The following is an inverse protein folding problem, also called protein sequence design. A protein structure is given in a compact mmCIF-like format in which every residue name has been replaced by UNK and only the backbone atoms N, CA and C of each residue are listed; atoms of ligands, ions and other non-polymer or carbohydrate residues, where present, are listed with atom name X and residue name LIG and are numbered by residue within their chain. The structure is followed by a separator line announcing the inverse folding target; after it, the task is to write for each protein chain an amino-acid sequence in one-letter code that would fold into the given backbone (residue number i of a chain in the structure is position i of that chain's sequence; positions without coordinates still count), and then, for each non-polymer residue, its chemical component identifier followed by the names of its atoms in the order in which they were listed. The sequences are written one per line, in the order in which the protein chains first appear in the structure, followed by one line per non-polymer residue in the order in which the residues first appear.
data_IF_113638523094
#
_entry.id   IF_113638523094
#
_cell.length_a   1.000
_cell.length_b   1.000
_cell.length_c   1.000
_cell.angle_alpha   90.00
_cell.angle_beta   90.00
_cell.angle_gamma   90.00
#
_symmetry.space_group_name_H-M   'P 1'
#
loop_
_entity.id
_entity.type
_entity.pdbx_description
1 polymer ?
#
# COMPACT_ATOMS: atom_id res chain seq x y z
N UNK A 1 -44.44 -1.32 15.20
CA UNK A 1 -43.41 -1.38 16.27
C UNK A 1 -42.13 -1.42 15.68
N UNK A 2 -41.03 -0.58 15.25
CA UNK A 2 -39.92 -0.41 15.21
C UNK A 2 -39.43 -0.93 16.98
N UNK A 3 -38.43 -2.03 16.86
CA UNK A 3 -37.71 -2.25 17.70
C UNK A 3 -36.76 -1.07 17.52
N UNK A 4 -35.77 -0.70 18.58
CA UNK A 4 -34.83 0.34 19.40
C UNK A 4 -34.08 -1.27 19.71
N UNK A 5 -33.02 -1.19 18.84
CA UNK A 5 -31.88 -2.01 19.04
C UNK A 5 -31.31 -0.94 20.13
N UNK A 6 -30.91 -1.59 21.42
CA UNK A 6 -30.34 -0.82 22.73
C UNK A 6 -29.44 -0.73 22.59
N UNK A 7 -29.08 0.67 22.66
CA UNK A 7 -27.77 1.35 22.97
C UNK A 7 -26.72 1.01 23.97
N UNK A 8 -25.79 0.72 23.10
CA UNK A 8 -24.38 -0.24 24.14
C UNK A 8 -24.17 0.39 25.26
N UNK A 9 -24.02 0.06 26.32
CA UNK A 9 -23.89 0.08 27.41
C UNK A 9 -22.79 1.55 27.34
N UNK A 10 -23.31 2.49 28.49
CA UNK A 10 -21.68 3.26 28.53
C UNK A 10 -20.86 3.35 29.58
N UNK A 11 -19.83 4.06 29.67
CA UNK A 11 -19.20 4.18 31.38
C UNK A 11 -19.68 4.69 32.30
N UNK A 12 -21.14 5.67 31.99
CA UNK A 12 -22.01 5.82 33.40
C UNK A 12 -22.92 5.05 33.80
N UNK A 13 -23.29 3.81 32.59
CA UNK A 13 -23.89 2.98 33.39
C UNK A 13 -23.28 1.75 33.97
N UNK A 14 -21.93 1.69 33.49
CA UNK A 14 -20.82 0.60 34.43
C UNK A 14 -20.91 1.19 35.88
N UNK A 15 -20.55 3.07 35.54
CA UNK A 15 -20.70 3.21 37.23
C UNK A 15 -22.01 3.15 38.04
N UNK A 16 -23.32 3.35 36.97
CA UNK A 16 -24.37 3.12 38.06
C UNK A 16 -24.99 1.69 38.80
N UNK A 17 -24.26 0.76 37.47
CA UNK A 17 -24.70 -0.60 38.10
C UNK A 17 -23.21 -1.30 38.89
N UNK A 18 -22.42 -0.60 39.18
CA UNK A 18 -21.62 -1.24 40.65
C UNK A 18 -21.52 -0.10 41.92
N UNK A 19 -22.13 0.95 41.49
CA UNK A 19 -22.06 2.49 42.74
C UNK A 19 -20.94 2.97 43.20
N UNK A 20 -20.39 2.75 41.77
CA UNK A 20 -18.57 3.88 41.55
C UNK A 20 -19.13 5.34 40.72
N UNK A 21 -17.79 6.03 40.83
CA UNK A 21 -17.84 6.68 40.39
C UNK A 21 -17.19 6.79 38.89
N UNK A 22 -17.99 7.72 37.94
CA UNK A 22 -17.28 7.72 36.72
C UNK A 22 -15.92 7.24 36.49
N UNK A 23 -15.03 7.83 37.27
CA UNK A 23 -13.55 8.38 37.64
C UNK A 23 -13.21 6.86 37.69
N UNK A 24 -13.44 5.87 38.68
CA UNK A 24 -13.29 4.68 39.52
C UNK A 24 -13.52 3.69 37.83
N UNK A 25 -14.56 3.86 37.00
CA UNK A 25 -14.37 2.99 35.94
C UNK A 25 -13.57 3.41 34.93
N UNK A 26 -12.89 4.94 34.75
CA UNK A 26 -11.83 4.88 33.84
C UNK A 26 -10.66 4.77 34.01
N UNK A 27 -10.46 4.68 35.46
CA UNK A 27 -9.26 4.22 36.02
C UNK A 27 -9.18 3.15 35.60
N UNK A 28 -10.21 1.69 36.23
CA UNK A 28 -10.34 0.56 35.87
C UNK A 28 -9.86 0.22 34.51
N UNK A 29 -10.75 0.67 33.17
CA UNK A 29 -10.41 0.13 32.14
C UNK A 29 -9.08 0.53 31.26
N UNK A 30 -8.62 1.58 31.94
CA UNK A 30 -7.26 2.28 31.55
C UNK A 30 -5.79 1.76 32.21
N UNK A 31 -6.42 0.56 33.13
CA UNK A 31 -5.44 0.24 34.16
C UNK A 31 -4.55 1.47 34.83
N UNK A 32 -4.92 2.61 35.31
CA UNK A 32 -4.63 4.09 36.20
C UNK A 32 -4.36 3.30 37.55
N UNK A 33 -3.61 3.62 38.28
CA UNK A 33 -3.47 3.41 39.84
C UNK A 33 -4.52 4.75 40.33
N UNK A 34 -4.30 4.41 41.34
CA UNK A 34 -5.49 4.51 42.41
C UNK A 34 -7.04 4.06 42.95
N UNK A 35 -6.83 3.17 42.41
CA UNK A 35 -8.23 1.24 42.61
C UNK A 35 -7.75 0.61 43.35
N UNK A 36 -8.39 0.01 44.02
CA UNK A 36 -7.82 -1.70 44.37
C UNK A 36 -8.13 -2.30 43.32
N UNK A 37 -7.32 -3.84 43.36
CA UNK A 37 -7.59 -4.59 42.30
C UNK A 37 -8.51 -5.29 42.02
N UNK A 38 -9.47 -5.62 43.26
CA UNK A 38 -10.58 -5.97 43.46
C UNK A 38 -11.97 -4.87 43.03
N UNK A 39 -12.05 -3.43 43.19
CA UNK A 39 -12.66 -2.40 42.00
C UNK A 39 -12.49 -2.81 40.48
N UNK A 40 -10.94 -2.85 40.40
CA UNK A 40 -10.40 -3.29 39.40
C UNK A 40 -11.34 -4.59 38.12
N UNK A 41 -10.94 -5.66 38.88
CA UNK A 41 -11.97 -7.13 38.59
C UNK A 41 -13.16 -6.48 38.20
N UNK A 42 -13.93 -6.23 39.43
CA UNK A 42 -15.63 -5.98 39.00
C UNK A 42 -15.77 -5.02 38.34
N UNK A 43 -14.93 -3.74 37.97
CA UNK A 43 -15.50 -3.28 37.05
C UNK A 43 -14.95 -3.50 34.95
N UNK A 44 -13.93 -4.43 35.55
CA UNK A 44 -13.59 -5.03 33.98
C UNK A 44 -14.81 -6.21 33.41
N UNK A 45 -15.29 -7.45 34.52
CA UNK A 45 -16.12 -8.35 34.53
C UNK A 45 -17.49 -7.66 34.19
N UNK A 46 -18.16 -6.42 34.88
CA UNK A 46 -19.10 -5.83 34.36
C UNK A 46 -18.73 -5.10 32.90
N UNK A 47 -17.88 -4.65 32.43
CA UNK A 47 -17.76 -4.21 30.97
C UNK A 47 -18.14 -5.01 30.04
N UNK A 48 -17.19 -6.55 30.01
CA UNK A 48 -17.71 -7.50 29.78
C UNK A 48 -19.01 -7.92 29.58
N UNK A 49 -19.37 -8.53 30.48
CA UNK A 49 -21.17 -8.48 30.57
C UNK A 49 -21.90 -7.68 29.98
N UNK A 50 -21.44 -6.20 29.69
CA UNK A 50 -22.31 -5.58 29.17
C UNK A 50 -21.84 -5.07 27.69
N UNK A 51 -20.65 -6.28 27.10
CA UNK A 51 -20.33 -6.05 26.30
C UNK A 51 -19.51 -4.62 25.48
N UNK A 52 -19.66 -4.00 26.75
CA UNK A 52 -19.00 -2.49 26.66
C UNK A 52 -17.58 -2.06 25.70
N UNK A 53 -17.99 -1.72 24.68
CA UNK A 53 -16.78 -1.18 23.78
C UNK A 53 -16.10 0.71 24.30
N UNK A 54 -15.08 1.06 24.71
CA UNK A 54 -15.08 2.33 24.66
C UNK A 54 -15.15 3.38 24.09
N UNK A 55 -16.04 3.74 23.94
CA UNK A 55 -16.76 5.15 22.77
C UNK A 55 -15.52 6.18 22.93
N UNK A 56 -14.56 5.54 22.22
CA UNK A 56 -13.43 6.43 21.35
C UNK A 56 -13.68 7.54 20.78
N UNK A 57 -14.84 7.68 19.91
CA UNK A 57 -15.40 8.61 19.25
C UNK A 57 -15.95 9.80 20.11
N UNK A 58 -16.40 9.08 21.44
CA UNK A 58 -17.24 10.20 22.01
C UNK A 58 -16.48 10.87 22.57
N UNK A 59 -14.95 10.33 23.30
CA UNK A 59 -13.79 10.98 23.62
C UNK A 59 -12.87 11.72 22.89
N UNK A 60 -13.22 11.55 22.05
CA UNK A 60 -11.96 12.37 20.94
C UNK A 60 -13.32 13.88 20.20
N UNK A 61 -14.11 13.37 20.26
CA UNK A 61 -15.06 14.56 20.06
C UNK A 61 -15.19 15.49 21.01
N UNK A 62 -14.66 14.98 22.31
CA UNK A 62 -14.67 15.69 23.56
C UNK A 62 -13.41 16.57 24.04
N UNK A 63 -12.50 15.87 23.00
CA UNK A 63 -10.65 16.50 23.51
C UNK A 63 -10.43 17.33 22.52
N UNK A 64 -11.45 17.45 21.18
CA UNK A 64 -11.03 18.03 19.95
C UNK A 64 -9.54 17.86 19.24
N UNK A 65 -9.40 16.64 19.54
CA UNK A 65 -8.41 15.75 19.41
C UNK A 65 -7.80 16.04 18.13
N UNK A 66 -6.56 16.37 17.58
CA UNK A 66 -6.27 16.39 16.25
C UNK A 66 -4.92 15.63 16.24
N UNK A 67 -5.27 14.11 15.25
CA UNK A 67 -4.82 13.18 15.15
C UNK A 67 -3.17 13.30 14.26
N UNK A 68 -2.17 13.25 15.19
CA UNK A 68 -0.62 13.39 14.46
C UNK A 68 -0.50 11.98 13.56
N UNK A 69 -0.06 12.19 11.81
CA UNK A 69 -0.08 10.88 11.48
C UNK A 69 1.00 11.09 10.63
N UNK A 70 2.14 10.36 10.95
CA UNK A 70 3.28 10.42 10.26
C UNK A 70 2.96 9.41 8.83
N UNK A 71 3.39 10.03 7.41
CA UNK A 71 3.45 9.43 6.07
C UNK A 71 4.93 9.27 5.66
N UNK A 72 5.84 8.04 5.48
CA UNK A 72 6.73 7.97 5.06
C UNK A 72 7.01 7.24 4.10
N UNK A 73 6.67 7.68 2.90
CA UNK A 73 7.28 7.30 1.26
C UNK A 73 8.05 7.92 0.81
N UNK A 74 8.79 7.55 -0.48
CA UNK A 74 9.42 7.58 -1.68
C UNK A 74 9.02 8.64 -2.51
N UNK A 75 10.37 9.52 -2.68
CA UNK A 75 10.59 10.46 -3.14
C UNK A 75 10.62 10.37 -5.05
N UNK A 76 11.36 9.34 -5.37
CA UNK A 76 11.20 8.72 -6.56
C UNK A 76 9.97 7.86 -7.26
N UNK A 77 9.36 7.86 -7.90
CA UNK A 77 8.04 7.38 -8.85
C UNK A 77 7.37 8.16 -7.99
N UNK A 78 7.06 9.46 -9.01
CA UNK A 78 5.98 10.36 -8.59
C UNK A 78 4.51 9.92 -9.23
N UNK A 79 4.97 9.17 -10.23
CA UNK A 79 3.92 8.42 -11.27
C UNK A 79 2.89 7.85 -10.38
N UNK A 80 3.54 7.17 -9.23
CA UNK A 80 3.09 5.78 -8.23
C UNK A 80 2.90 6.63 -7.21
N UNK A 81 3.63 7.51 -6.71
CA UNK A 81 3.40 7.85 -4.81
C UNK A 81 2.67 9.37 -4.88
N UNK A 82 2.49 10.17 -6.26
CA UNK A 82 1.88 11.55 -6.13
C UNK A 82 0.37 11.03 -5.82
N UNK A 83 -0.06 10.23 -6.88
CA UNK A 83 -1.25 9.76 -6.40
C UNK A 83 -1.65 8.89 -5.11
N UNK A 84 -0.97 8.62 -4.52
CA UNK A 84 -0.94 7.52 -3.52
C UNK A 84 -1.04 8.69 -2.37
N UNK A 85 -0.56 9.69 -2.54
CA UNK A 85 -0.36 10.69 -1.54
C UNK A 85 -1.66 11.85 -1.13
N UNK A 86 -2.22 11.87 -2.73
CA UNK A 86 -3.53 12.03 -2.79
C UNK A 86 -4.28 11.53 -2.27
N UNK A 87 -4.12 9.99 -2.48
CA UNK A 87 -5.45 9.05 -1.75
C UNK A 87 -5.72 9.98 -0.14
N UNK A 88 -4.54 9.35 0.42
CA UNK A 88 -3.87 9.94 1.52
C UNK A 88 -4.88 11.20 2.43
N UNK A 89 -4.22 11.81 1.43
CA UNK A 89 -5.13 13.67 1.64
C UNK A 89 -6.47 13.52 0.87
N UNK A 90 -6.98 12.96 0.68
CA UNK A 90 -8.43 12.75 0.44
C UNK A 90 -8.71 12.34 1.45
N UNK A 91 -8.76 11.03 1.87
CA UNK A 91 -9.09 10.33 3.22
C UNK A 91 -9.20 11.55 4.82
N UNK A 92 -8.18 12.53 4.62
CA UNK A 92 -7.75 13.06 5.80
C UNK A 92 -8.73 14.08 5.92
N UNK A 93 -9.16 14.68 4.52
CA UNK A 93 -10.11 15.92 4.47
C UNK A 93 -11.30 15.54 4.22
N UNK A 94 -11.84 13.93 3.78
CA UNK A 94 -13.58 14.14 3.80
C UNK A 94 -13.45 13.43 5.77
N UNK A 95 -12.08 13.16 6.81
CA UNK A 95 -12.54 12.46 7.89
C UNK A 95 -13.63 13.28 8.95
N UNK A 96 -15.10 12.54 8.90
CA UNK A 96 -15.81 13.86 9.41
C UNK A 96 -15.65 13.54 10.77
N UNK A 97 -15.22 14.46 11.99
CA UNK A 97 -15.44 14.35 13.82
C UNK A 97 -14.09 13.98 14.00
N UNK A 98 -13.01 13.69 13.18
CA UNK A 98 -11.32 14.02 13.26
C UNK A 98 -10.33 14.96 12.62
N UNK A 99 -10.11 15.71 13.33
CA UNK A 99 -9.21 16.87 12.51
C UNK A 99 -7.58 15.30 12.52
N UNK A 100 -7.04 15.98 11.26
CA UNK A 100 -6.03 14.96 10.78
C UNK A 100 -4.67 15.68 10.65
N UNK A 101 -3.64 15.89 10.83
CA UNK A 101 -2.59 16.28 10.97
C UNK A 101 -1.38 15.34 10.42
N UNK A 102 -1.81 16.03 8.62
CA UNK A 102 -0.28 14.62 7.98
C UNK A 102 0.97 15.05 8.26
N UNK A 103 1.57 14.54 8.64
CA UNK A 103 3.24 14.60 8.72
C UNK A 103 4.08 13.67 7.45
N UNK A 104 4.00 14.79 6.47
CA UNK A 104 4.47 14.11 4.88
C UNK A 104 5.98 13.67 5.47
N UNK A 105 6.65 12.58 5.18
CA UNK A 105 8.09 12.71 4.70
C UNK A 105 8.27 12.37 3.50
N UNK A 106 9.58 12.32 3.43
CA UNK A 106 10.06 11.65 2.37
C UNK A 106 11.19 10.76 2.12
N UNK A 107 11.99 10.17 1.34
CA UNK A 107 12.95 9.31 1.11
C UNK A 107 13.65 9.22 -0.10
N UNK A 108 14.79 8.91 -0.58
CA UNK A 108 14.98 9.11 -1.81
C UNK A 108 14.41 7.93 -2.90
N UNK A 109 13.91 6.89 -2.40
CA UNK A 109 13.34 5.91 -3.06
C UNK A 109 13.60 4.54 -2.63
N UNK A 110 12.65 3.50 -2.77
CA UNK A 110 12.37 2.26 -2.35
C UNK A 110 13.49 1.49 -1.89
N UNK A 111 13.82 1.15 -0.33
CA UNK A 111 15.35 0.57 0.09
C UNK A 111 15.92 1.35 -0.10
N UNK A 112 16.34 2.85 0.26
CA UNK A 112 17.33 3.68 0.35
C UNK A 112 16.81 5.08 1.38
N UNK A 113 16.99 5.55 2.86
CA UNK A 113 16.52 6.28 3.14
C UNK A 113 15.61 5.90 4.59
N UNK A 114 14.71 4.77 3.75
CA UNK A 114 14.14 4.73 4.66
C UNK A 114 14.13 4.05 6.23
N UNK A 115 15.38 3.71 6.44
CA UNK A 115 15.67 3.34 7.75
C UNK A 115 15.82 4.11 8.84
N UNK A 116 16.68 5.12 8.10
CA UNK A 116 17.12 6.31 8.80
C UNK A 116 16.19 7.44 9.04
N UNK A 117 15.29 7.95 8.37
CA UNK A 117 13.79 8.17 8.63
C UNK A 117 13.07 7.85 9.54
N UNK A 118 12.77 6.66 9.32
CA UNK A 118 12.23 5.74 10.57
C UNK A 118 12.46 6.29 11.79
N UNK A 119 14.08 5.70 12.28
CA UNK A 119 14.68 5.90 13.21
C UNK A 119 14.92 7.60 13.80
N UNK A 120 14.58 8.32 13.03
CA UNK A 120 14.91 9.54 13.67
C UNK A 120 13.06 10.40 13.83
N UNK A 121 12.36 9.01 14.00
CA UNK A 121 10.92 9.71 14.29
C UNK A 121 10.69 8.85 15.18
N UNK A 122 11.07 7.93 15.16
CA UNK A 122 11.00 6.92 16.55
C UNK A 122 10.51 7.85 17.89
N UNK A 123 9.28 8.11 18.96
CA UNK A 123 9.40 8.78 19.82
C UNK A 123 8.80 9.93 19.79
N UNK A 124 8.56 10.56 18.64
CA UNK A 124 7.74 11.82 18.22
C UNK A 124 6.60 12.03 18.67
N UNK A 125 6.12 10.88 19.01
CA UNK A 125 4.65 11.16 19.79
C UNK A 125 3.47 11.11 18.23
N UNK A 126 3.64 10.61 17.46
CA UNK A 126 2.72 10.18 16.33
C UNK A 126 1.76 9.40 16.95
N UNK A 127 0.59 9.72 16.10
CA UNK A 127 -0.70 8.89 16.72
C UNK A 127 -0.95 7.63 15.84
N UNK A 128 -0.30 7.95 14.48
CA UNK A 128 0.39 6.22 14.01
C UNK A 128 1.04 6.33 12.64
N UNK A 129 1.63 5.66 12.10
CA UNK A 129 2.47 5.75 11.24
C UNK A 129 1.89 4.83 9.18
N UNK A 130 1.95 5.25 8.23
CA UNK A 130 2.13 4.90 7.12
C UNK A 130 3.55 4.74 6.42
N UNK A 131 3.76 3.99 5.77
CA UNK A 131 4.87 3.62 5.13
C UNK A 131 4.86 2.80 4.21
N UNK A 132 5.77 2.69 3.12
CA UNK A 132 6.31 1.75 2.19
C UNK A 132 7.13 0.66 2.43
N UNK A 133 7.38 -0.27 3.10
CA UNK A 133 8.63 -1.14 3.30
C UNK A 133 9.44 -1.26 2.14
N UNK A 134 10.33 -0.69 1.92
CA UNK A 134 11.64 -0.91 0.74
C UNK A 134 12.77 -2.70 0.98
N UNK A 135 12.75 -2.97 1.89
CA UNK A 135 13.02 -4.38 2.64
C UNK A 135 12.43 -4.67 4.03
N UNK A 136 11.46 -5.68 4.17
CA UNK A 136 10.95 -6.00 5.24
C UNK A 136 11.78 -6.38 6.33
N UNK A 137 12.98 -7.12 5.85
CA UNK A 137 13.76 -7.95 6.67
C UNK A 137 15.00 -7.04 8.03
N UNK A 138 14.78 -5.48 7.31
CA UNK A 138 15.38 -4.67 8.38
C UNK A 138 14.84 -3.45 8.55
N UNK A 139 13.24 -3.40 8.25
CA UNK A 139 12.09 -2.54 8.81
C UNK A 139 11.42 -3.25 10.08
N UNK A 140 11.45 -4.40 9.69
CA UNK A 140 10.82 -5.52 11.02
C UNK A 140 10.73 -4.59 12.12
N UNK A 141 11.65 -4.96 12.83
CA UNK A 141 12.37 -4.09 14.22
C UNK A 141 12.04 -3.03 14.35
N UNK A 142 12.12 -1.88 13.63
CA UNK A 142 11.67 -0.42 13.58
C UNK A 142 10.25 -0.18 13.80
N UNK A 143 9.77 -1.23 12.99
CA UNK A 143 7.62 -1.19 13.00
C UNK A 143 7.59 -1.85 14.14
N UNK A 144 8.05 -2.53 15.10
CA UNK A 144 8.14 -3.16 16.62
C UNK A 144 8.09 -1.97 17.69
N UNK A 145 9.20 -0.97 17.18
CA UNK A 145 9.49 -0.03 17.91
C UNK A 145 8.33 1.14 18.59
N UNK A 146 8.16 1.23 17.16
CA UNK A 146 6.79 2.40 16.65
C UNK A 146 5.57 1.81 17.67
N UNK A 147 5.61 0.05 17.38
CA UNK A 147 4.02 0.11 17.72
C UNK A 147 4.14 -0.40 19.51
N UNK A 148 5.24 -0.93 19.96
CA UNK A 148 5.60 -0.95 21.02
C UNK A 148 5.40 1.07 22.20
N UNK A 149 5.97 2.05 21.09
CA UNK A 149 5.04 3.23 21.41
C UNK A 149 4.08 3.79 21.51
N UNK A 150 3.16 3.14 21.42
CA UNK A 150 1.97 2.98 21.22
C UNK A 150 1.73 3.98 19.75
N UNK A 151 2.63 3.63 18.93
CA UNK A 151 2.06 4.08 17.62
C UNK A 151 1.77 3.17 16.22
N UNK A 152 0.75 2.78 16.39
CA UNK A 152 -0.17 1.52 14.87
C UNK A 152 0.38 2.13 13.92
N UNK A 153 0.99 0.93 12.83
CA UNK A 153 1.49 1.16 11.67
C UNK A 153 0.82 0.52 10.61
N UNK A 154 0.56 1.12 9.41
CA UNK A 154 0.15 0.65 8.27
C UNK A 154 0.87 0.86 7.36
N UNK A 155 1.14 -0.79 6.41
CA UNK A 155 1.78 -0.34 5.38
C UNK A 155 1.44 -0.44 4.31
N UNK A 156 1.60 0.52 3.20
CA UNK A 156 0.99 1.02 1.65
C UNK A 156 1.95 0.27 0.57
N UNK A 157 1.79 0.12 -0.40
CA UNK A 157 2.25 -0.13 -1.42
C UNK A 157 2.69 -1.37 -1.74
N UNK A 158 3.73 -1.70 -0.18
CA UNK A 158 4.63 -2.73 -0.30
C UNK A 158 4.19 -3.42 0.99
N UNK A 159 4.35 -4.49 1.49
CA UNK A 159 4.42 -5.37 2.90
C UNK A 159 5.31 -5.80 3.89
N UNK A 160 4.99 -5.42 5.22
CA UNK A 160 6.10 -6.54 6.02
C UNK A 160 5.35 -7.48 7.29
N UNK A 161 4.88 -8.35 6.46
CA UNK A 161 4.17 -9.87 7.02
C UNK A 161 4.45 -10.01 8.06
N UNK A 162 5.84 -10.44 8.70
CA UNK A 162 6.04 -10.68 10.34
C UNK A 162 6.99 -9.16 11.09
N UNK A 163 6.41 -8.22 10.51
CA UNK A 163 6.82 -7.26 11.48
C UNK A 163 5.36 -7.09 12.52
N UNK A 164 5.62 -5.97 13.39
CA UNK A 164 4.05 -6.01 14.55
C UNK A 164 3.02 -4.88 13.89
N UNK A 165 2.88 -4.47 12.38
CA UNK A 165 1.75 -3.86 11.71
C UNK A 165 0.44 -4.37 11.81
N UNK A 166 -0.18 -2.99 11.94
CA UNK A 166 -1.20 -3.41 12.45
C UNK A 166 -2.58 -3.67 11.02
N UNK A 167 -1.56 -3.19 10.12
CA UNK A 167 -2.51 -3.80 8.42
C UNK A 167 -1.54 -3.89 7.39
N UNK A 168 -1.93 -4.28 5.90
CA UNK A 168 -1.15 -3.32 4.89
C UNK A 168 -2.25 -3.46 3.78
N UNK A 169 -1.97 -2.24 2.97
CA UNK A 169 -2.99 -2.35 1.68
C UNK A 169 -1.67 -2.52 0.81
N UNK A 170 -2.10 -2.87 0.00
CA UNK A 170 -1.18 -3.34 -1.39
C UNK A 170 -2.21 -3.57 -2.24
N UNK A 171 -1.54 -3.66 -3.74
CA UNK A 171 -2.37 -4.53 -4.83
C UNK A 171 -2.12 -5.86 -4.34
N UNK A 172 -2.89 -7.04 -5.02
CA UNK A 172 -2.17 -8.43 -5.09
C UNK A 172 -1.30 -8.49 -6.23
N UNK A 173 0.14 -8.93 -5.49
CA UNK A 173 1.47 -8.88 -6.07
C UNK A 173 1.70 -9.97 -7.34
N UNK A 174 0.92 -11.19 -6.29
CA UNK A 174 0.96 -12.78 -7.16
C UNK A 174 0.17 -12.69 -8.02
N UNK A 175 -1.08 -11.72 -8.57
CA UNK A 175 -2.10 -11.79 -9.15
C UNK A 175 -1.59 -11.29 -10.28
N UNK A 176 -0.70 -10.06 -9.81
CA UNK A 176 -0.53 -9.00 -11.03
C UNK A 176 0.75 -9.65 -11.77
N UNK A 177 1.74 -10.65 -11.11
CA UNK A 177 2.11 -11.26 -12.08
C UNK A 177 1.57 -12.25 -12.70
N UNK A 178 0.61 -13.24 -12.45
CA UNK A 178 -0.20 -14.60 -12.85
C UNK A 178 -0.66 -13.88 -14.33
N UNK A 179 -1.30 -12.23 -14.30
CA UNK A 179 -2.43 -11.49 -15.45
C UNK A 179 -1.61 -11.68 -16.43
N UNK A 180 0.22 -10.92 -15.78
CA UNK A 180 0.78 -10.86 -16.89
C UNK A 180 1.30 -12.34 -17.87
N UNK A 181 1.50 -13.14 -16.91
CA UNK A 181 2.11 -14.50 -17.64
C UNK A 181 0.58 -14.65 -18.63
N UNK A 182 0.01 -15.00 -17.96
CA UNK A 182 -2.02 -15.54 -18.60
C UNK A 182 -2.18 -14.70 -20.09
N UNK A 183 -1.89 -13.53 -20.08
CA UNK A 183 -1.61 -12.15 -21.21
C UNK A 183 -0.83 -12.23 -22.06
N UNK A 184 0.67 -12.88 -21.85
CA UNK A 184 1.42 -13.53 -22.52
C UNK A 184 0.99 -14.94 -23.63
N UNK A 185 0.71 -15.87 -22.73
CA UNK A 185 0.43 -17.25 -22.95
C UNK A 185 -1.11 -16.93 -23.79
N UNK A 186 -1.55 -16.05 -23.82
CA UNK A 186 -2.74 -15.51 -25.06
C UNK A 186 -2.11 -15.07 -26.60
N UNK A 187 -1.32 -14.43 -26.31
CA UNK A 187 -0.76 -13.06 -27.41
C UNK A 187 0.37 -13.79 -28.17
N UNK A 188 1.26 -14.01 -27.40
CA UNK A 188 3.10 -14.81 -27.85
C UNK A 188 2.82 -15.97 -28.31
N UNK A 189 3.79 -16.17 -29.60
CA UNK A 189 3.88 -17.54 -30.34
C UNK A 189 4.36 -18.63 -29.10
N UNK A 190 4.07 -19.60 -29.69
CA UNK A 190 4.33 -21.07 -28.98
C UNK A 190 5.57 -21.07 -28.69
N UNK A 191 6.53 -20.63 -28.42
CA UNK A 191 7.76 -20.74 -28.27
C UNK A 191 8.65 -19.39 -28.26
N UNK A 192 9.94 -19.03 -27.15
CA UNK A 192 10.30 -18.07 -27.62
C UNK A 192 11.00 -17.53 -25.75
N UNK A 193 12.01 -17.04 -25.70
CA UNK A 193 11.85 -16.18 -24.39
C UNK A 193 10.97 -14.87 -24.24
N UNK A 194 10.77 -15.06 -22.52
CA UNK A 194 10.41 -13.83 -22.44
C UNK A 194 11.34 -13.50 -21.45
N UNK A 195 11.12 -11.99 -20.59
CA UNK A 195 12.43 -11.45 -19.38
C UNK A 195 10.73 -10.72 -18.58
N UNK A 196 12.00 -10.35 -17.32
CA UNK A 196 11.01 -9.37 -16.41
C UNK A 196 12.21 -8.84 -16.48
N UNK A 197 11.88 -7.40 -15.96
CA UNK A 197 12.49 -6.24 -15.59
C UNK A 197 11.10 -5.43 -14.31
N UNK A 198 12.15 -5.56 -13.15
CA UNK A 198 11.38 -5.18 -11.97
C UNK A 198 12.84 -4.20 -10.74
N UNK A 199 12.07 -3.58 -10.04
CA UNK A 199 12.60 -3.00 -9.20
C UNK A 199 13.63 -3.70 -8.50
N UNK A 200 13.50 -3.78 -7.19
CA UNK A 200 14.17 -4.51 -6.10
C UNK A 200 13.72 -5.85 -5.70
N UNK A 201 14.13 -7.14 -5.57
CA UNK A 201 13.46 -8.21 -5.41
C UNK A 201 13.53 -8.60 -3.56
N UNK A 202 14.52 -7.38 -3.11
CA UNK A 202 14.18 -7.57 -1.61
C UNK A 202 12.98 -6.94 -0.87
N UNK A 203 12.07 -6.20 -1.96
CA UNK A 203 10.98 -5.62 -1.78
C UNK A 203 9.50 -6.72 -2.28
N UNK A 204 9.18 -6.54 -1.18
CA UNK A 204 7.79 -7.74 -1.57
C UNK A 204 6.80 -7.86 -2.22
N UNK A 205 6.90 -6.37 -2.76
CA UNK A 205 5.72 -6.41 -4.20
C UNK A 205 6.76 -7.00 -5.09
N UNK A 206 7.27 -6.64 -5.68
CA UNK A 206 8.24 -6.92 -6.59
C UNK A 206 8.47 -8.58 -6.60
N UNK A 207 9.09 -9.00 -5.07
CA UNK A 207 9.44 -10.07 -5.12
C UNK A 207 8.31 -11.27 -5.67
N UNK A 208 7.22 -10.96 -5.41
CA UNK A 208 5.60 -11.75 -5.16
C UNK A 208 5.04 -11.48 -6.51
N UNK A 209 5.06 -10.16 -7.64
CA UNK A 209 5.15 -10.45 -8.82
C UNK A 209 5.88 -11.00 -9.66
N UNK A 210 6.93 -11.09 -9.64
CA UNK A 210 8.23 -11.81 -10.58
C UNK A 210 8.06 -13.59 -9.96
N UNK A 211 7.56 -13.78 -8.68
CA UNK A 211 7.13 -14.92 -8.45
C UNK A 211 5.93 -15.61 -8.84
N UNK A 212 4.82 -14.54 -9.34
CA UNK A 212 3.07 -15.23 -9.72
C UNK A 212 3.16 -15.01 -11.67
N UNK A 213 4.50 -13.81 -11.94
CA UNK A 213 4.74 -14.20 -13.53
C UNK A 213 5.33 -15.49 -13.57
N UNK A 214 6.49 -15.73 -13.18
CA UNK A 214 6.75 -17.14 -13.20
C UNK A 214 6.19 -18.32 -12.81
N UNK A 215 5.22 -18.90 -11.77
CA UNK A 215 3.97 -19.89 -11.69
C UNK A 215 2.80 -19.55 -12.95
N UNK A 216 2.71 -18.38 -13.28
CA UNK A 216 1.68 -18.32 -14.36
C UNK A 216 2.38 -18.75 -15.89
N UNK A 217 3.96 -18.65 -16.32
CA UNK A 217 4.39 -19.05 -17.02
C UNK A 217 4.36 -20.70 -17.15
N UNK A 218 4.72 -20.98 -16.58
CA UNK A 218 5.02 -22.63 -16.24
C UNK A 218 3.63 -23.67 -15.91
N UNK A 219 2.56 -22.31 -15.46
CA UNK A 219 1.29 -23.30 -15.44
C UNK A 219 0.48 -23.33 -17.23
N UNK A 220 0.18 -22.09 -17.49
CA UNK A 220 0.15 -21.56 -18.88
C UNK A 220 0.98 -21.29 -20.34
N UNK A 221 1.50 -21.36 -19.97
CA UNK A 221 3.02 -21.01 -21.25
C UNK A 221 4.03 -21.86 -21.02
N UNK A 222 4.32 -23.12 -20.47
CA UNK A 222 4.89 -23.81 -20.34
C UNK A 222 6.33 -23.94 -21.23
N UNK A 223 5.95 -23.67 -22.85
CA UNK A 223 6.64 -23.20 -24.06
C UNK A 223 6.94 -22.13 -24.39
N UNK A 224 7.24 -20.99 -23.17
CA UNK A 224 7.48 -19.99 -23.03
C UNK A 224 8.70 -19.85 -21.97
N UNK A 225 10.15 -19.72 -22.29
CA UNK A 225 10.98 -19.86 -21.48
C UNK A 225 11.37 -18.29 -20.41
N UNK A 226 11.85 -18.16 -19.55
CA UNK A 226 11.62 -17.31 -18.34
C UNK A 226 13.21 -16.95 -18.51
N UNK A 227 13.28 -15.55 -19.01
CA UNK A 227 14.86 -15.26 -18.70
C UNK A 227 15.01 -14.95 -17.24
N UNK A 228 16.67 -14.79 -16.91
CA UNK A 228 17.06 -14.79 -15.46
C UNK A 228 16.28 -13.31 -15.58
N UNK A 229 15.46 -12.70 -14.58
CA UNK A 229 15.13 -11.88 -13.83
C UNK A 229 15.98 -10.68 -14.07
N UNK A 230 15.74 -9.03 -14.38
CA UNK A 230 16.70 -8.07 -14.25
C UNK A 230 16.24 -7.21 -13.20
N UNK A 231 16.94 -6.57 -12.37
CA UNK A 231 16.28 -5.71 -11.40
C UNK A 231 17.37 -4.44 -11.91
N UNK A 232 16.88 -3.45 -11.89
CA UNK A 232 16.86 -2.27 -11.96
C UNK A 232 17.16 -1.28 -10.92
N UNK A 233 16.73 -1.54 -9.42
CA UNK A 233 16.58 -0.49 -8.17
C UNK A 233 15.94 0.58 -8.03
N UNK A 234 14.88 0.52 -9.67
CA UNK A 234 14.23 1.88 -9.45
C UNK A 234 15.11 2.91 -10.16
N UNK A 235 15.94 2.95 -10.94
CA UNK A 235 16.86 3.71 -11.14
C UNK A 235 16.63 3.78 -12.59
N UNK A 236 16.73 5.03 -13.20
CA UNK A 236 16.37 5.17 -14.36
C UNK A 236 17.24 4.70 -16.00
N UNK A 237 18.82 5.32 -14.65
CA UNK A 237 20.08 4.85 -15.75
C UNK A 237 20.11 2.88 -15.67
N UNK A 238 19.51 2.41 -14.82
CA UNK A 238 19.77 1.08 -14.83
C UNK A 238 19.22 0.27 -15.07
N UNK A 239 17.54 0.74 -16.01
CA UNK A 239 16.36 0.28 -16.13
C UNK A 239 17.40 0.79 -18.28
N UNK A 240 17.36 1.82 -18.47
CA UNK A 240 17.93 2.11 -19.93
C UNK A 240 19.05 0.98 -19.92
N UNK A 241 20.19 1.07 -19.19
CA UNK A 241 21.31 0.43 -19.27
C UNK A 241 21.14 -1.12 -19.59
N UNK A 242 20.19 -1.78 -18.70
CA UNK A 242 19.48 -3.39 -18.72
C UNK A 242 19.09 -3.89 -19.69
N UNK A 243 17.62 -2.92 -20.16
CA UNK A 243 17.34 -3.17 -21.34
C UNK A 243 18.42 -3.36 -22.83
N UNK A 244 19.05 -2.21 -23.00
CA UNK A 244 19.97 -2.30 -23.78
C UNK A 244 20.83 -3.63 -23.71
N UNK A 245 21.57 -4.05 -22.59
CA UNK A 245 21.87 -5.64 -22.73
C UNK A 245 20.97 -6.37 -22.69
N UNK A 246 19.54 -6.35 -22.23
CA UNK A 246 18.65 -7.19 -22.67
C UNK A 246 18.67 -7.81 -24.17
N UNK A 247 18.52 -6.77 -24.83
CA UNK A 247 18.46 -6.74 -25.92
C UNK A 247 19.83 -7.27 -27.07
N UNK A 248 20.94 -6.98 -26.59
CA UNK A 248 22.00 -7.73 -27.20
C UNK A 248 22.11 -9.23 -26.94
N UNK A 249 21.11 -10.21 -26.39
CA UNK A 249 21.04 -11.51 -25.74
C UNK A 249 20.45 -11.84 -27.13
N UNK A 250 20.83 -13.36 -27.27
CA UNK A 250 20.46 -14.21 -28.70
C UNK A 250 19.92 -15.42 -27.87
N UNK A 251 19.06 -15.98 -27.72
CA UNK A 251 18.01 -15.59 -28.71
C UNK A 251 17.65 -13.83 -27.91
N UNK A 252 16.90 -13.23 -28.80
CA UNK A 252 16.32 -12.28 -27.70
C UNK A 252 15.03 -12.28 -27.20
N UNK A 253 14.53 -12.03 -26.39
CA UNK A 253 13.16 -11.78 -25.70
C UNK A 253 11.79 -11.29 -26.81
N UNK A 254 10.90 -12.25 -26.37
CA UNK A 254 9.62 -12.04 -27.43
C UNK A 254 8.36 -10.70 -26.45
N UNK A 255 8.76 -11.04 -25.07
CA UNK A 255 7.63 -10.02 -24.49
C UNK A 255 8.72 -10.15 -23.59
N UNK A 256 8.33 -8.67 -22.44
CA UNK A 256 8.85 -8.45 -21.45
C UNK A 256 7.50 -7.86 -20.73
N UNK A 257 7.91 -8.14 -19.44
CA UNK A 257 7.05 -7.84 -18.46
C UNK A 257 7.81 -6.70 -17.63
N UNK A 258 7.30 -5.44 -17.55
CA UNK A 258 8.00 -4.52 -16.45
C UNK A 258 7.04 -4.61 -15.36
N UNK A 259 7.87 -5.13 -14.04
CA UNK A 259 6.59 -5.14 -13.12
C UNK A 259 6.98 -4.31 -11.99
N UNK A 260 7.81 -2.76 -12.94
CA UNK A 260 8.02 -2.08 -11.71
C UNK A 260 7.07 -0.82 -12.07
N UNK A 261 7.17 0.15 -11.57
CA UNK A 261 5.85 1.81 -11.90
C UNK A 261 7.26 2.62 -12.55
N UNK A 262 8.27 1.87 -12.71
CA UNK A 262 9.42 2.84 -13.22
C UNK A 262 9.72 1.98 -14.77
N UNK A 263 8.55 2.38 -15.16
CA UNK A 263 8.85 1.56 -16.74
C UNK A 263 8.96 2.46 -18.22
N UNK A 264 8.97 4.16 -17.80
CA UNK A 264 9.55 4.89 -18.73
C UNK A 264 10.81 4.92 -19.22
N UNK A 265 11.87 4.58 -18.23
CA UNK A 265 13.20 4.37 -19.26
C UNK A 265 13.54 3.38 -20.03
N UNK A 266 12.68 1.84 -19.30
CA UNK A 266 12.32 0.76 -20.26
C UNK A 266 12.15 0.68 -21.84
N UNK A 267 10.29 1.63 -21.47
CA UNK A 267 10.02 1.57 -23.03
C UNK A 267 10.76 2.60 -23.86
N UNK A 268 11.47 4.19 -23.49
CA UNK A 268 12.44 4.84 -24.42
C UNK A 268 13.32 3.53 -24.58
N UNK A 269 14.18 2.90 -24.13
CA UNK A 269 15.40 2.31 -24.69
C UNK A 269 15.12 1.53 -25.58
N UNK A 270 13.43 1.11 -25.75
CA UNK A 270 12.78 0.00 -26.33
C UNK A 270 12.77 0.90 -27.83
N UNK A 271 12.24 1.53 -27.40
CA UNK A 271 11.56 2.51 -28.94
C UNK A 271 12.91 3.29 -29.76
N UNK A 272 14.14 3.97 -29.28
CA UNK A 272 15.13 4.43 -29.44
C UNK A 272 16.07 2.89 -30.34
N UNK A 273 15.64 1.66 -30.19
CA UNK A 273 15.82 0.63 -30.47
C UNK A 273 15.11 0.31 -31.84
N UNK A 274 14.24 0.54 -32.10
CA UNK A 274 13.16 0.10 -33.17
C UNK A 274 12.28 -0.98 -32.98
N UNK A 275 12.43 -1.75 -31.65
CA UNK A 275 12.06 -3.04 -31.34
C UNK A 275 10.42 -3.00 -30.77
N UNK A 276 9.94 -2.27 -30.40
CA UNK A 276 8.49 -2.23 -30.26
C UNK A 276 7.76 -2.53 -30.87
N UNK A 277 7.52 -3.06 -31.67
CA UNK A 277 7.04 -3.52 -33.06
C UNK A 277 6.89 -4.84 -32.95
N UNK A 278 8.38 -5.69 -32.64
CA UNK A 278 8.88 -7.32 -32.34
C UNK A 278 8.96 -8.08 -31.04
N UNK A 279 8.69 -6.79 -29.63
CA UNK A 279 8.46 -6.90 -28.83
C UNK A 279 7.53 -6.94 -28.03
N UNK A 280 6.26 -7.51 -27.78
CA UNK A 280 5.17 -7.70 -27.06
C UNK A 280 5.49 -6.89 -25.06
N UNK A 281 5.04 -6.51 -24.93
CA UNK A 281 5.44 -5.45 -23.30
C UNK A 281 4.44 -5.52 -22.58
N UNK A 282 3.92 -5.77 -21.22
CA UNK A 282 3.10 -5.43 -20.42
C UNK A 282 4.11 -4.62 -19.70
N UNK A 283 3.42 -3.73 -18.86
CA UNK A 283 3.64 -2.25 -18.62
C UNK A 283 3.34 -2.65 -16.92
N UNK A 284 3.34 -1.63 -16.20
CA UNK A 284 3.20 -1.41 -14.49
C UNK A 284 2.72 -0.09 -14.56
N UNK A 285 1.27 0.15 -13.86
CA UNK A 285 0.82 1.88 -13.37
C UNK A 285 0.54 2.33 -14.97
N UNK A 286 -0.21 3.43 -14.76
CA UNK A 286 -0.51 4.36 -15.84
C UNK A 286 -0.03 5.98 -15.40
N UNK A 287 0.62 6.45 -16.17
CA UNK A 287 0.98 7.90 -16.09
C UNK A 287 0.94 8.53 -17.60
N UNK A 288 1.07 10.06 -17.40
CA UNK A 288 0.86 10.89 -18.66
C UNK A 288 1.50 9.95 -20.08
N UNK A 289 2.98 9.49 -20.16
CA UNK A 289 3.96 9.35 -20.96
C UNK A 289 3.54 7.62 -21.21
N UNK A 290 2.74 6.82 -20.77
CA UNK A 290 2.45 5.71 -20.89
C UNK A 290 1.36 5.83 -21.90
N UNK A 291 0.52 6.94 -22.00
CA UNK A 291 -0.84 7.00 -22.50
C UNK A 291 -0.84 6.81 -24.69
N UNK A 292 0.68 7.53 -24.16
CA UNK A 292 1.06 7.22 -25.71
C UNK A 292 1.52 5.85 -26.51
N UNK A 293 1.80 5.07 -25.27
CA UNK A 293 2.45 3.73 -25.86
C UNK A 293 1.08 2.58 -26.35
N UNK A 294 0.41 3.05 -24.97
CA UNK A 294 -1.24 2.33 -25.10
C UNK A 294 -1.86 2.66 -26.43
N UNK A 295 -1.87 4.30 -26.55
CA UNK A 295 -2.80 4.30 -27.72
C UNK A 295 -2.10 4.16 -29.15
N UNK A 296 -0.91 4.14 -29.08
CA UNK A 296 -0.29 3.70 -30.39
C UNK A 296 -0.27 1.87 -30.74
N UNK A 297 -0.83 1.51 -29.41
CA UNK A 297 -0.62 0.07 -29.52
C UNK A 297 0.87 -1.02 -29.43
N UNK A 298 2.12 0.20 -29.20
CA UNK A 298 3.68 -0.36 -28.88
C UNK A 298 3.34 -1.14 -27.74
N UNK A 299 2.32 -1.22 -26.78
CA UNK A 299 2.69 -2.07 -25.88
C UNK A 299 1.13 -2.74 -25.42
N UNK A 300 0.72 -3.86 -25.20
CA UNK A 300 -0.13 -4.82 -24.94
C UNK A 300 -0.94 -4.27 -24.18
N UNK A 301 -0.27 -4.11 -22.69
CA UNK A 301 -0.88 -3.67 -21.46
C UNK A 301 -0.67 -3.01 -20.26
N UNK A 302 -1.07 -2.20 -19.83
CA UNK A 302 -0.27 -1.86 -18.56
C UNK A 302 -1.11 -2.68 -17.16
N UNK A 303 -0.69 -2.94 -15.99
CA UNK A 303 -1.45 -3.72 -14.77
C UNK A 303 -1.58 -2.15 -13.81
N UNK A 304 -2.42 -1.60 -13.81
CA UNK A 304 -2.33 -0.24 -12.75
C UNK A 304 -2.63 -1.13 -11.13
N UNK A 305 -2.23 -0.33 -10.35
CA UNK A 305 -2.13 -0.66 -8.97
C UNK A 305 -3.39 0.18 -8.42
N UNK A 306 -3.63 1.08 -8.88
CA UNK A 306 -4.80 1.83 -8.28
C UNK A 306 -4.02 2.69 -6.72
N UNK A 307 -2.90 3.33 -6.95
CA UNK A 307 -2.60 3.82 -5.68
C UNK A 307 -3.41 5.06 -4.47
N UNK A 308 -3.94 5.45 -5.65
CA UNK A 308 -4.95 6.68 -5.09
C UNK A 308 -5.77 5.45 -3.98
N UNK A 309 -6.21 4.83 -4.85
CA UNK A 309 -7.24 3.95 -3.76
C UNK A 309 -6.71 3.08 -2.54
N UNK A 310 -4.96 3.18 -2.76
CA UNK A 310 -4.76 2.16 -1.68
C UNK A 310 -3.85 3.24 -0.41
N UNK A 311 -3.76 4.64 -0.81
CA UNK A 311 -3.65 5.50 -0.02
C UNK A 311 -4.76 6.36 0.71
N UNK A 312 -5.76 6.10 -0.08
CA UNK A 312 -6.73 6.46 0.66
C UNK A 312 -7.30 5.34 1.46
N UNK A 313 -7.78 4.37 1.35
CA UNK A 313 -8.08 3.42 2.44
C UNK A 313 -6.43 2.93 3.48
N UNK A 314 -5.76 2.91 3.25
CA UNK A 314 -4.41 2.96 4.40
C UNK A 314 -5.08 4.25 5.19
N UNK A 315 -5.26 5.01 4.88
CA UNK A 315 -5.67 6.22 6.04
C UNK A 315 -6.94 6.01 6.48
N UNK A 316 -7.78 5.59 5.76
CA UNK A 316 -9.15 5.31 6.23
C UNK A 316 -9.21 4.15 7.48
N UNK A 317 -8.62 3.32 7.01
CA UNK A 317 -8.07 2.24 8.04
C UNK A 317 -7.52 2.62 9.35
N UNK A 318 -6.89 3.75 9.69
CA UNK A 318 -6.10 3.72 10.13
C UNK A 318 -6.69 4.92 11.58
N UNK A 319 -7.19 5.80 10.70
CA UNK A 319 -8.67 6.22 11.75
C UNK A 319 -9.32 5.78 12.14
N UNK A 320 -9.99 4.73 11.89
CA UNK A 320 -11.08 4.35 11.94
C UNK A 320 -10.74 3.17 13.05
N UNK A 321 -9.01 2.55 13.16
CA UNK A 321 -8.77 2.21 14.18
C UNK A 321 -8.72 2.99 15.74
N UNK A 322 -7.67 4.21 15.38
CA UNK A 322 -7.61 5.24 15.81
C UNK A 322 -8.80 5.77 16.54
N UNK A 323 -9.65 6.32 16.20
CA UNK A 323 -11.01 6.84 16.11
C UNK A 323 -11.71 5.69 17.41
N UNK A 324 -12.34 4.84 16.92
CA UNK A 324 -13.24 3.98 16.76
C UNK A 324 -13.02 2.27 17.53
N UNK A 325 -11.58 2.16 17.40
CA UNK A 325 -10.78 1.06 18.18
C UNK A 325 -11.74 -0.04 16.88
N UNK A 326 -11.83 -0.14 15.99
CA UNK A 326 -11.75 -1.27 15.26
C UNK A 326 -10.66 -1.44 14.12
N UNK A 327 -10.57 -2.49 14.89
CA UNK A 327 -9.20 -3.17 13.99
C UNK A 327 -9.53 -3.28 12.14
N UNK A 328 -8.50 -2.77 11.45
CA UNK A 328 -8.43 -3.39 9.73
C UNK A 328 -8.47 -4.70 9.85
N UNK A 329 -8.39 -5.35 8.59
CA UNK A 329 -8.38 -6.69 8.34
C UNK A 329 -6.85 -6.49 8.09
N UNK A 330 -5.90 -7.51 8.50
CA UNK A 330 -4.70 -7.67 8.82
C UNK A 330 -4.12 -7.66 7.24
N UNK A 331 -4.67 -7.58 5.97
CA UNK A 331 -3.81 -7.47 4.87
C UNK A 331 -5.28 -7.47 3.94
N UNK A 332 -5.19 -6.01 3.45
CA UNK A 332 -6.55 -5.65 2.12
C UNK A 332 -5.59 -5.25 0.72
N UNK A 333 -5.66 -6.72 -0.22
CA UNK A 333 -5.44 -7.12 -1.47
C UNK A 333 -6.28 -6.12 -2.16
N UNK A 334 -5.53 -5.24 -2.97
CA UNK A 334 -6.65 -4.67 -4.46
C UNK A 334 -6.68 -5.92 -5.42
N UNK A 335 -7.12 -6.07 -6.61
CA UNK A 335 -7.11 -5.95 -7.74
C UNK A 335 -6.68 -5.50 -8.72
N UNK A 336 -5.49 -5.79 -9.81
CA UNK A 336 -4.94 -4.83 -10.43
C UNK A 336 -6.05 -4.59 -11.75
N UNK A 337 -5.60 -3.19 -12.04
CA UNK A 337 -6.52 -3.51 -13.56
C UNK A 337 -5.91 -3.57 -14.62
N UNK A 338 -6.10 -4.10 -15.48
CA UNK A 338 -5.86 -4.53 -16.54
C UNK A 338 -6.35 -3.02 -17.70
N UNK A 339 -5.15 -2.85 -18.23
CA UNK A 339 -5.80 -1.33 -19.27
C UNK A 339 -5.06 -2.10 -20.53
N UNK A 340 -6.02 -1.73 -21.15
CA UNK A 340 -5.51 -1.94 -22.83
C UNK A 340 -6.09 -0.85 -23.87
N UNK A 341 -5.58 -0.73 -24.91
CA UNK A 341 -5.81 -0.12 -25.83
C UNK A 341 -7.59 0.50 -25.36
N UNK A 342 -8.43 -0.65 -25.56
CA UNK A 342 -9.51 -0.52 -25.92
C UNK A 342 -10.63 0.14 -24.50
N UNK A 343 -10.02 0.24 -23.55
CA UNK A 343 -10.70 0.74 -22.93
C UNK A 343 -10.00 1.71 -21.72
N UNK A 344 -8.25 1.82 -22.16
CA UNK A 344 -8.10 3.59 -22.08
C UNK A 344 -8.39 4.37 -21.39
N UNK A 345 -9.65 5.07 -22.30
CA UNK A 345 -10.71 5.99 -22.16
C UNK A 345 -11.02 6.34 -21.07
N UNK A 346 -11.24 5.06 -20.26
CA UNK A 346 -11.99 4.87 -18.76
C UNK A 346 -11.30 5.96 -17.68
N UNK A 347 -9.70 5.54 -18.09
CA UNK A 347 -8.89 5.74 -16.92
C UNK A 347 -7.83 7.13 -17.26
N UNK A 348 -8.15 7.80 -18.77
CA UNK A 348 -7.27 8.80 -19.09
C UNK A 348 -7.75 9.96 -18.60
N UNK A 349 -8.87 10.62 -18.13
CA UNK A 349 -9.51 11.38 -17.60
C UNK A 349 -8.93 11.46 -16.06
N UNK A 350 -8.42 10.56 -15.51
CA UNK A 350 -8.20 10.56 -13.59
C UNK A 350 -7.03 10.23 -14.20
N UNK A 351 -6.24 9.76 -15.14
CA UNK A 351 -4.40 10.58 -15.26
C UNK A 351 -4.30 11.83 -15.37
N UNK A 352 -5.41 12.57 -16.06
CA UNK A 352 -4.73 13.80 -16.10
C UNK A 352 -5.34 14.73 -15.12
N UNK A 353 -6.49 14.07 -14.41
CA UNK A 353 -6.76 14.78 -12.93
C UNK A 353 -5.73 15.07 -11.60
N UNK A 354 -4.87 13.90 -11.96
CA UNK A 354 -3.89 13.51 -11.11
C UNK A 354 -2.54 14.41 -11.16
N UNK A 355 -2.38 14.79 -12.76
CA UNK A 355 -1.12 15.48 -12.81
C UNK A 355 -1.50 17.18 -12.65
N UNK A 356 -2.37 17.51 -12.79
CA UNK A 356 -3.17 19.24 -12.38
C UNK A 356 -2.48 19.22 -11.14
N UNK A 357 -3.57 17.97 -10.19
CA UNK A 357 -2.90 18.24 -8.47
C UNK A 357 -1.72 18.23 -7.85
N UNK A 358 -0.76 17.65 -8.72
CA UNK A 358 0.48 17.58 -8.50
C UNK A 358 1.50 18.88 -8.82
N UNK A 359 1.06 19.83 -9.38
CA UNK A 359 1.55 20.86 -9.53
C UNK A 359 1.38 22.21 -9.00
N UNK A 360 0.13 21.60 -7.93
CA UNK A 360 -0.35 22.58 -6.96
C UNK A 360 -0.12 22.27 -5.10
#
# INVERSE_FOLDING_TARGET
MKEESPSPAGVKEIARLLGVSIGTVDRALHARPGISAKTRARVLNKAEELNYRPNVAARNLKLNRRLRIAVHLPHQITSFFDPLRAGIRAAAAESAGVSVDLVLRTYPRIGKGEIELLEADIGKGYDGLIVTPGNPARIDSLIRRFVADGTPVICVASDAPRSARLASVTVDAGISGAIAAELFSRTLPKSGPVAAITGDLRTLDHAEKLKGFAAGLATMAPYLSLLPAIETHDRARDAARATVSLLARKPRPIGIYISTANSLPVLCALEERGVLDHIQVIATDLFPELLTFLESGKILATLYQRPFTQGKIALEALIRYLRDGVSPAQATRLAPHIILRSNLSLFADRVAQQANESDT
#
